data_IF_334753748507
#
_entry.id   IF_334753748507
#
_cell.length_a   1.000
_cell.length_b   1.000
_cell.length_c   1.000
_cell.angle_alpha   90.00
_cell.angle_beta   90.00
_cell.angle_gamma   90.00
#
_symmetry.space_group_name_H-M   'P 1'
#
loop_
_entity.id
_entity.type
_entity.pdbx_description
1 polymer ?
#
# COMPACT_ATOMS: atom_id res chain seq x y z
N UNK A 1 -0.27 -25.51 -6.76
CA UNK A 1 -0.16 -24.79 -5.50
C UNK A 1 0.42 -25.98 -4.66
N UNK A 2 1.41 -25.79 -4.10
CA UNK A 2 2.07 -26.28 -3.24
C UNK A 2 1.49 -26.03 -1.00
N UNK A 3 1.53 -27.01 -0.69
CA UNK A 3 0.55 -27.19 0.80
C UNK A 3 1.65 -27.84 1.34
N UNK A 4 1.57 -27.52 3.01
CA UNK A 4 1.80 -28.93 4.17
C UNK A 4 0.48 -29.24 4.67
N UNK A 5 0.60 -30.29 5.18
CA UNK A 5 -0.66 -30.33 5.93
C UNK A 5 -0.24 -31.02 7.14
N UNK A 6 -0.92 -30.71 8.46
CA UNK A 6 -0.64 -31.25 9.98
C UNK A 6 -2.66 -31.67 10.56
N UNK A 7 -2.03 -32.88 11.04
CA UNK A 7 -3.36 -33.48 11.46
C UNK A 7 -3.51 -32.95 12.58
N UNK A 8 -5.18 -32.56 13.23
CA UNK A 8 -5.07 -32.47 14.30
C UNK A 8 -4.84 -33.26 15.40
N UNK A 9 -3.85 -33.08 16.39
CA UNK A 9 -3.24 -33.72 18.05
C UNK A 9 -4.43 -34.82 18.74
N UNK A 10 -5.76 -33.86 18.67
CA UNK A 10 -6.93 -34.46 19.45
C UNK A 10 -7.46 -35.44 18.44
N UNK A 11 -8.43 -35.44 17.97
CA UNK A 11 -9.19 -36.11 16.85
C UNK A 11 -9.20 -35.58 15.47
N UNK A 12 -8.57 -35.88 14.13
CA UNK A 12 -8.61 -35.27 12.70
C UNK A 12 -10.04 -35.73 12.78
N UNK A 13 -10.63 -36.94 12.65
CA UNK A 13 -11.82 -37.05 11.86
C UNK A 13 -12.81 -36.47 12.23
N UNK A 14 -12.97 -35.21 13.41
CA UNK A 14 -14.04 -34.53 13.95
C UNK A 14 -13.88 -33.34 14.20
N UNK A 15 -11.91 -32.93 14.18
CA UNK A 15 -12.03 -31.73 14.49
C UNK A 15 -11.73 -30.43 13.17
N UNK A 16 -12.20 -29.74 13.53
CA UNK A 16 -12.58 -28.69 11.98
C UNK A 16 -10.67 -28.58 10.93
N UNK A 17 -11.67 -28.74 9.72
CA UNK A 17 -10.54 -28.45 8.97
C UNK A 17 -10.13 -26.76 8.43
N UNK A 18 -9.14 -26.52 8.61
CA UNK A 18 -8.61 -24.95 8.65
C UNK A 18 -7.64 -24.39 7.66
N UNK A 19 -8.16 -23.92 6.04
CA UNK A 19 -6.80 -23.78 5.41
C UNK A 19 -6.57 -22.46 5.56
N UNK A 20 -5.60 -22.08 5.80
CA UNK A 20 -4.54 -20.90 6.32
C UNK A 20 -4.14 -20.30 5.08
N UNK A 21 -4.02 -19.04 4.71
CA UNK A 21 -3.38 -17.91 3.98
C UNK A 21 -2.88 -17.27 4.96
N UNK A 22 -1.63 -17.33 4.37
CA UNK A 22 -0.35 -15.91 5.30
C UNK A 22 -0.77 -14.99 4.21
N UNK A 23 -0.17 -13.51 4.36
CA UNK A 23 -0.43 -12.76 3.96
C UNK A 23 0.46 -11.84 3.03
N UNK A 24 1.05 -10.55 2.88
CA UNK A 24 2.27 -10.11 1.82
C UNK A 24 2.11 -9.46 0.95
N UNK A 25 1.03 -9.23 0.19
CA UNK A 25 0.72 -10.71 -0.55
C UNK A 25 2.18 -11.81 -1.36
N UNK A 26 2.19 -12.81 -1.33
CA UNK A 26 3.17 -14.10 -1.54
C UNK A 26 3.78 -14.16 -0.39
N UNK A 27 3.25 -14.12 0.30
CA UNK A 27 4.40 -14.88 1.95
C UNK A 27 4.10 -16.51 1.79
N UNK A 28 5.18 -17.35 2.11
CA UNK A 28 4.90 -18.46 2.60
C UNK A 28 3.79 -19.42 3.65
N UNK A 29 2.88 -19.91 3.51
CA UNK A 29 2.62 -21.00 4.42
C UNK A 29 2.97 -21.37 5.15
N UNK A 30 4.40 -22.04 5.06
CA UNK A 30 5.50 -22.24 6.18
C UNK A 30 5.83 -21.24 6.83
N UNK A 31 5.67 -19.99 6.53
CA UNK A 31 5.70 -18.82 7.74
C UNK A 31 4.90 -19.08 8.93
N UNK A 32 3.50 -19.39 8.50
CA UNK A 32 2.46 -19.80 9.39
C UNK A 32 2.71 -21.05 10.23
N UNK A 33 3.11 -21.98 9.58
CA UNK A 33 3.54 -23.20 10.09
C UNK A 33 4.75 -23.13 11.35
N UNK A 34 5.62 -22.15 10.58
CA UNK A 34 7.50 -22.38 12.06
C UNK A 34 7.35 -21.25 13.03
N UNK A 35 6.07 -20.09 12.55
CA UNK A 35 6.76 -18.83 13.44
C UNK A 35 5.31 -18.35 14.45
N UNK A 36 3.95 -18.76 13.52
CA UNK A 36 2.60 -18.33 13.86
C UNK A 36 2.21 -19.11 14.96
N UNK A 37 1.27 -20.46 13.83
CA UNK A 37 0.44 -21.37 13.92
C UNK A 37 0.34 -22.82 14.45
N UNK A 38 1.53 -23.42 13.63
CA UNK A 38 1.77 -24.59 13.38
C UNK A 38 2.37 -25.17 14.40
N UNK A 39 2.80 -26.22 14.55
CA UNK A 39 3.26 -27.31 15.73
C UNK A 39 4.76 -27.00 15.51
N UNK A 40 5.51 -26.41 15.08
CA UNK A 40 6.85 -26.40 14.81
C UNK A 40 7.53 -25.14 14.93
N UNK A 41 9.16 -24.46 15.86
CA UNK A 41 9.39 -23.60 15.53
C UNK A 41 11.18 -24.02 15.19
N UNK A 42 12.07 -23.03 15.10
CA UNK A 42 13.09 -23.53 14.91
C UNK A 42 14.02 -23.15 16.40
N UNK A 43 14.73 -24.33 16.46
CA UNK A 43 15.58 -24.33 18.02
C UNK A 43 16.74 -23.71 17.57
N UNK A 44 16.35 -22.01 18.35
CA UNK A 44 17.77 -20.94 18.35
C UNK A 44 18.71 -21.40 19.09
N UNK A 45 18.57 -22.48 20.03
CA UNK A 45 19.35 -22.90 21.23
C UNK A 45 20.52 -23.98 20.06
N UNK A 46 20.09 -24.66 19.43
CA UNK A 46 20.99 -25.27 18.52
C UNK A 46 22.28 -24.55 17.94
N UNK A 47 23.30 -25.14 18.65
CA UNK A 47 24.16 -24.44 17.63
C UNK A 47 24.74 -25.45 16.45
N UNK A 48 23.40 -25.98 15.58
CA UNK A 48 24.35 -26.93 14.06
C UNK A 48 24.68 -25.94 13.24
N UNK A 49 25.86 -26.41 12.41
CA UNK A 49 26.61 -25.68 11.81
C UNK A 49 26.29 -25.65 9.88
N UNK A 50 25.07 -26.22 10.29
CA UNK A 50 24.22 -26.66 8.61
C UNK A 50 22.60 -26.27 8.76
N UNK A 51 22.08 -27.29 8.66
CA UNK A 51 20.13 -27.17 8.84
C UNK A 51 20.09 -26.79 10.68
N UNK A 52 19.22 -25.98 10.46
CA UNK A 52 18.79 -25.66 11.98
C UNK A 52 17.26 -26.89 11.91
N UNK A 53 17.81 -27.00 13.38
CA UNK A 53 16.62 -28.20 14.06
C UNK A 53 15.46 -27.42 14.38
N UNK A 54 14.52 -28.38 14.54
CA UNK A 54 12.76 -28.03 15.10
C UNK A 54 12.46 -28.22 15.78
N UNK A 55 12.02 -27.98 16.84
CA UNK A 55 11.16 -27.65 17.98
C UNK A 55 10.10 -27.44 17.96
N UNK A 56 9.64 -28.82 18.87
CA UNK A 56 7.94 -28.39 19.16
C UNK A 56 7.31 -27.41 19.57
N UNK A 57 6.18 -26.70 19.28
CA UNK A 57 5.18 -25.81 20.05
C UNK A 57 3.95 -26.47 20.44
N UNK A 58 3.47 -26.36 21.78
CA UNK A 58 2.81 -27.17 22.54
C UNK A 58 1.49 -26.36 22.05
N UNK A 59 1.28 -24.57 22.39
CA UNK A 59 0.32 -24.11 21.73
C UNK A 59 -0.21 -23.95 20.27
N UNK A 60 0.22 -25.07 19.27
CA UNK A 60 -0.10 -25.29 18.61
C UNK A 60 -1.80 -25.02 18.02
N UNK A 61 -2.11 -24.38 16.85
CA UNK A 61 -3.39 -24.41 16.92
C UNK A 61 -3.86 -26.08 16.39
N UNK A 62 -2.75 -26.79 15.74
CA UNK A 62 -3.14 -28.18 15.51
C UNK A 62 -3.28 -29.12 16.30
N UNK A 63 -3.71 -28.51 17.62
CA UNK A 63 -4.18 -29.34 18.77
C UNK A 63 -5.55 -29.88 19.05
N UNK A 64 -6.20 -28.99 18.26
CA UNK A 64 -7.56 -29.07 17.98
C UNK A 64 -7.97 -28.69 16.96
N UNK A 65 -7.06 -29.04 15.45
CA UNK A 65 -7.90 -28.68 14.20
C UNK A 65 -6.83 -29.39 13.26
N UNK A 66 -7.21 -29.65 11.87
CA UNK A 66 -6.49 -30.10 10.85
C UNK A 66 -6.00 -28.88 9.88
N UNK A 67 -4.68 -28.62 10.11
CA UNK A 67 -4.67 -27.92 8.82
C UNK A 67 -3.90 -27.40 7.46
N UNK A 68 -4.26 -26.98 7.01
CA UNK A 68 -3.24 -26.61 5.65
C UNK A 68 -2.93 -25.50 5.42
N UNK A 69 -1.61 -25.46 5.53
CA UNK A 69 -0.86 -24.51 4.72
C UNK A 69 0.00 -24.19 3.57
N UNK A 70 -1.05 -23.41 2.85
CA UNK A 70 -0.52 -22.85 1.69
C UNK A 70 0.21 -22.11 1.11
N UNK A 71 0.85 -22.35 0.18
CA UNK A 71 1.45 -21.10 -0.64
C UNK A 71 0.68 -21.22 -1.46
N UNK A 72 0.36 -19.51 -1.13
CA UNK A 72 -0.55 -18.83 -2.45
C UNK A 72 -0.04 -17.37 -2.39
N UNK A 73 -0.26 -16.80 -3.64
CA UNK A 73 -0.34 -17.05 -4.98
C UNK A 73 0.78 -17.96 -5.40
N UNK A 74 0.33 -18.57 -6.69
CA UNK A 74 1.25 -19.58 -7.48
C UNK A 74 2.93 -17.85 -7.40
N UNK A 75 4.29 -18.77 -7.30
CA UNK A 75 5.35 -17.86 -6.44
C UNK A 75 5.53 -17.61 -5.07
N UNK A 76 4.56 -17.97 -4.40
CA UNK A 76 4.36 -17.91 -3.00
C UNK A 76 5.19 -19.11 -2.39
N UNK A 77 6.75 -19.24 -1.55
CA UNK A 77 7.09 -20.25 -1.27
C UNK A 77 7.70 -21.41 -2.29
N UNK A 78 6.96 -22.32 -2.34
CA UNK A 78 7.03 -23.39 -3.42
C UNK A 78 5.87 -23.88 -4.52
N UNK A 79 5.16 -22.94 -4.36
CA UNK A 79 4.33 -22.87 -5.42
C UNK A 79 4.95 -21.62 -6.90
N UNK A 80 4.72 -22.71 -7.87
CA UNK A 80 5.18 -22.83 -9.28
C UNK A 80 4.08 -22.56 -10.40
N UNK A 81 4.15 -22.01 -11.54
CA UNK A 81 3.64 -22.73 -12.56
C UNK A 81 4.75 -22.84 -13.83
N UNK A 82 4.70 -23.44 -14.94
CA UNK A 82 5.40 -23.67 -16.22
C UNK A 82 5.23 -23.04 -17.30
N UNK A 83 4.36 -21.99 -17.38
CA UNK A 83 3.67 -21.00 -18.52
C UNK A 83 4.75 -20.17 -17.89
N UNK A 84 5.03 -19.08 -18.99
CA UNK A 84 5.75 -17.59 -18.70
C UNK A 84 4.44 -16.54 -18.04
N UNK A 85 3.43 -16.74 -19.12
CA UNK A 85 2.31 -15.97 -18.87
C UNK A 85 1.50 -16.03 -17.33
N UNK A 86 1.56 -16.92 -17.04
CA UNK A 86 0.97 -17.66 -15.48
C UNK A 86 1.91 -16.74 -14.27
N UNK A 87 2.99 -16.48 -14.55
CA UNK A 87 3.34 -16.23 -13.62
C UNK A 87 2.78 -14.68 -13.04
N UNK A 88 1.52 -13.75 -13.87
CA UNK A 88 1.00 -12.90 -13.16
C UNK A 88 -0.20 -13.06 -12.63
N UNK A 89 -0.55 -12.75 -11.58
CA UNK A 89 -1.46 -13.16 -10.59
C UNK A 89 -2.52 -11.45 -10.03
N UNK A 90 -2.94 -12.03 -9.77
CA UNK A 90 -4.52 -10.74 -9.08
C UNK A 90 -5.12 -11.35 -8.25
N UNK A 91 -5.44 -10.23 -6.97
CA UNK A 91 -6.37 -11.21 -5.58
C UNK A 91 -7.79 -12.16 -6.36
N UNK A 92 -8.77 -11.76 -7.67
CA UNK A 92 -9.21 -12.23 -8.09
C UNK A 92 -9.14 -13.69 -8.55
N UNK A 93 -7.70 -13.80 -9.37
CA UNK A 93 -7.16 -14.82 -9.54
C UNK A 93 -6.44 -16.16 -8.64
N UNK A 94 -6.24 -15.33 -7.57
CA UNK A 94 -5.89 -16.05 -6.16
C UNK A 94 -6.79 -16.58 -5.54
N UNK A 95 -7.78 -15.33 -5.37
CA UNK A 95 -8.99 -16.43 -4.92
C UNK A 95 -9.56 -17.58 -5.75
N UNK A 96 -9.70 -17.58 -6.86
CA UNK A 96 -10.35 -18.55 -7.69
C UNK A 96 -9.57 -19.76 -7.65
N UNK A 97 -7.83 -19.59 -7.53
CA UNK A 97 -6.99 -20.93 -7.79
C UNK A 97 -7.15 -21.19 -6.65
N UNK A 98 -7.06 -20.56 -5.20
CA UNK A 98 -7.50 -21.34 -3.78
C UNK A 98 -8.51 -22.25 -3.59
N UNK A 99 -9.83 -21.68 -4.50
CA UNK A 99 -10.79 -22.65 -4.63
C UNK A 99 -10.91 -23.91 -5.48
N UNK A 100 -10.27 -23.90 -6.64
CA UNK A 100 -9.98 -24.66 -6.88
C UNK A 100 -9.18 -26.11 -6.33
N UNK A 101 -7.88 -25.31 -5.79
CA UNK A 101 -7.21 -26.23 -5.10
C UNK A 101 -7.81 -26.89 -4.16
N UNK A 102 -8.77 -26.29 -3.35
CA UNK A 102 -9.67 -26.95 -2.08
C UNK A 102 -10.41 -27.77 -2.56
N UNK A 103 -11.13 -27.41 -3.72
CA UNK A 103 -11.72 -28.71 -4.26
C UNK A 103 -10.60 -30.24 -4.48
N UNK A 104 -9.70 -29.65 -5.03
CA UNK A 104 -9.40 -30.74 -5.94
C UNK A 104 -8.30 -31.72 -4.48
N UNK A 105 -8.38 -30.59 -3.21
CA UNK A 105 -7.55 -31.43 -2.51
C UNK A 105 -8.27 -32.63 -1.86
N UNK A 106 -9.84 -31.45 -1.10
CA UNK A 106 -10.58 -32.82 -0.76
C UNK A 106 -10.85 -33.70 -1.40
N UNK A 107 -11.47 -33.88 -2.63
CA UNK A 107 -11.30 -35.07 -4.19
C UNK A 107 -10.97 -35.82 -3.48
N UNK A 108 -8.76 -35.54 -3.13
CA UNK A 108 -7.98 -36.74 -2.70
C UNK A 108 -8.01 -37.33 -1.58
N UNK A 109 -8.89 -36.33 -0.37
CA UNK A 109 -8.47 -36.65 0.73
C UNK A 109 -10.05 -36.47 1.00
N UNK A 110 -10.82 -37.66 0.40
CA UNK A 110 -12.18 -37.76 1.12
C UNK A 110 -12.73 -38.04 2.65
N UNK A 111 -11.64 -38.06 3.30
CA UNK A 111 -12.16 -38.88 5.03
C UNK A 111 -11.96 -37.09 5.45
N UNK A 112 -11.87 -36.16 4.64
CA UNK A 112 -12.02 -34.77 5.49
C UNK A 112 -13.40 -34.01 5.23
N UNK A 113 -13.78 -34.52 4.30
CA UNK A 113 -14.96 -33.71 3.81
C UNK A 113 -16.28 -33.42 4.30
N UNK A 114 -16.05 -34.49 5.81
CA UNK A 114 -17.03 -34.10 6.79
C UNK A 114 -16.47 -32.83 7.88
N UNK A 115 -15.26 -32.84 8.03
CA UNK A 115 -15.12 -31.95 8.90
C UNK A 115 -15.49 -30.51 8.73
N UNK A 116 -16.15 -29.98 10.10
CA UNK A 116 -16.07 -28.25 9.57
C UNK A 116 -15.26 -27.72 9.45
N UNK A 117 -15.35 -26.67 8.04
CA UNK A 117 -14.50 -26.03 7.34
C UNK A 117 -14.13 -24.49 7.58
N UNK A 118 -13.18 -23.66 7.97
CA UNK A 118 -12.93 -22.82 8.02
C UNK A 118 -11.79 -22.35 7.37
N UNK A 119 -11.75 -20.93 6.23
CA UNK A 119 -10.93 -19.89 5.67
C UNK A 119 -10.42 -19.33 6.41
N UNK A 120 -9.25 -19.04 6.69
CA UNK A 120 -8.35 -18.28 8.13
C UNK A 120 -7.26 -17.81 7.35
N UNK A 121 -6.55 -16.74 7.62
CA UNK A 121 -5.48 -15.72 7.49
C UNK A 121 -5.42 -14.89 7.89
N UNK A 122 -3.97 -14.47 7.77
CA UNK A 122 -3.57 -12.76 8.62
C UNK A 122 -2.93 -11.68 7.71
N UNK A 123 -3.15 -10.81 7.68
CA UNK A 123 -2.38 -9.78 7.42
C UNK A 123 -3.03 -9.04 5.79
N UNK A 124 -2.12 -9.27 4.20
CA UNK A 124 -2.87 -9.19 3.43
C UNK A 124 -3.94 -10.22 2.83
N UNK A 125 -3.91 -11.48 3.55
CA UNK A 125 -4.97 -12.47 3.66
C UNK A 125 -6.47 -11.99 4.04
N UNK A 126 -6.82 -10.63 4.65
CA UNK A 126 -7.93 -10.06 5.02
C UNK A 126 -8.49 -9.83 4.37
N UNK A 127 -8.01 -9.48 2.82
CA UNK A 127 -8.58 -9.51 1.73
C UNK A 127 -9.59 -10.36 1.20
N UNK A 128 -8.42 -11.83 1.09
CA UNK A 128 -8.50 -12.99 0.17
C UNK A 128 -9.36 -13.61 0.77
N UNK A 129 -9.45 -14.13 2.64
CA UNK A 129 -10.34 -15.23 3.09
C UNK A 129 -11.47 -14.81 3.07
N UNK A 130 -12.14 -13.11 3.26
CA UNK A 130 -13.40 -13.53 3.00
C UNK A 130 -14.31 -13.37 1.28
N UNK A 131 -13.38 -13.01 -0.11
CA UNK A 131 -13.75 -13.15 -1.33
C UNK A 131 -13.20 -14.83 -1.56
N UNK A 132 -12.70 -15.43 -0.71
CA UNK A 132 -12.78 -17.01 -1.25
C UNK A 132 -13.99 -17.69 -0.49
N UNK A 133 -14.28 -16.98 1.04
CA UNK A 133 -15.26 -17.70 1.94
C UNK A 133 -16.81 -17.49 1.24
N UNK A 134 -16.67 -16.60 0.47
CA UNK A 134 -17.94 -15.65 -0.27
C UNK A 134 -17.79 -16.68 -1.52
N UNK A 135 -16.72 -16.72 -2.29
CA UNK A 135 -17.26 -17.56 -3.64
C UNK A 135 -17.35 -18.96 -3.20
N UNK A 136 -17.24 -19.60 -1.92
CA UNK A 136 -17.74 -21.18 -1.52
C UNK A 136 -19.14 -20.87 -1.08
N UNK A 137 -19.33 -19.87 -0.43
CA UNK A 137 -20.83 -19.54 -0.05
C UNK A 137 -21.86 -19.35 -1.38
N UNK A 138 -21.19 -18.36 -2.34
CA UNK A 138 -22.10 -17.98 -3.15
C UNK A 138 -22.24 -19.18 -4.45
N UNK A 139 -20.99 -20.18 -4.42
CA UNK A 139 -21.13 -21.23 -5.43
C UNK A 139 -22.27 -22.84 -4.72
N UNK A 140 -23.17 -22.58 -3.49
CA UNK A 140 -24.07 -22.94 -2.44
C UNK A 140 -25.43 -22.57 -3.30
N UNK A 141 -25.56 -21.43 -3.38
CA UNK A 141 -26.69 -20.45 -3.54
C UNK A 141 -27.22 -20.58 -5.35
N UNK A 142 -26.32 -21.35 -5.78
CA UNK A 142 -26.58 -21.52 -7.37
C UNK A 142 -26.94 -22.96 -7.33
N UNK A 143 -26.53 -23.97 -7.12
CA UNK A 143 -26.47 -25.09 -6.62
C UNK A 143 -28.19 -25.28 -6.27
N UNK A 144 -28.76 -24.51 -5.06
CA UNK A 144 -29.81 -24.64 -4.78
C UNK A 144 -31.27 -24.01 -5.52
N UNK A 145 -30.84 -23.75 -5.94
CA UNK A 145 -31.87 -23.25 -7.29
C UNK A 145 -31.79 -23.88 -8.52
N UNK A 146 -30.58 -25.00 -8.84
CA UNK A 146 -30.74 -25.53 -9.68
C UNK A 146 -31.30 -27.09 -9.30
N UNK A 147 -31.14 -27.61 -8.07
CA UNK A 147 -32.46 -28.77 -7.31
C UNK A 147 -33.56 -27.99 -7.19
N UNK A 148 -33.94 -27.31 -7.17
CA UNK A 148 -35.28 -26.59 -6.29
C UNK A 148 -35.91 -26.58 -7.82
N UNK A 149 -35.67 -26.18 -9.46
CA UNK A 149 -36.15 -25.92 -10.25
C UNK A 149 -35.64 -27.18 -11.73
N UNK A 150 -34.74 -28.17 -11.36
CA UNK A 150 -34.63 -28.84 -12.22
C UNK A 150 -34.84 -30.45 -11.85
N UNK A 151 -36.15 -31.13 -12.90
CA UNK A 151 -36.46 -32.20 -13.24
C UNK A 151 -36.05 -33.15 -13.61
N UNK A 152 -34.78 -32.90 -13.59
CA UNK A 152 -33.79 -34.09 -14.81
C UNK A 152 -31.87 -33.97 -13.67
N UNK A 153 -32.63 -35.15 -13.15
CA UNK A 153 -31.60 -36.01 -12.43
C UNK A 153 -29.83 -35.52 -12.71
N UNK A 154 -29.96 -35.79 -13.94
CA UNK A 154 -28.73 -36.31 -14.52
C UNK A 154 -27.45 -34.78 -14.89
N UNK A 155 -28.02 -33.35 -14.97
CA UNK A 155 -27.42 -32.41 -14.85
C UNK A 155 -26.48 -31.69 -13.50
N UNK A 156 -27.36 -32.10 -12.40
CA UNK A 156 -26.33 -32.10 -11.27
C UNK A 156 -25.37 -32.11 -11.48
N UNK A 157 -24.36 -30.63 -10.80
CA UNK A 157 -22.70 -31.05 -11.17
C UNK A 157 -22.35 -32.17 -10.35
N UNK A 158 -21.56 -33.16 -10.82
CA UNK A 158 -21.05 -33.87 -9.70
C UNK A 158 -20.55 -33.68 -8.28
N UNK A 159 -20.71 -32.28 -7.87
CA UNK A 159 -20.00 -31.73 -6.59
C UNK A 159 -20.98 -31.52 -5.51
N UNK A 160 -22.10 -32.63 -5.35
CA UNK A 160 -22.41 -32.49 -3.98
C UNK A 160 -21.21 -32.56 -2.96
N UNK A 161 -21.74 -31.53 -1.47
CA UNK A 161 -20.72 -31.52 -0.98
C UNK A 161 -19.69 -30.36 -0.73
N UNK A 162 -20.28 -28.83 -0.78
CA UNK A 162 -19.53 -28.00 -0.22
C UNK A 162 -20.26 -27.11 1.12
N UNK A 163 -20.22 -28.25 1.96
CA UNK A 163 -20.90 -28.24 3.31
C UNK A 163 -19.45 -28.12 4.18
N UNK A 164 -19.02 -26.88 4.52
CA UNK A 164 -19.54 -25.91 5.56
C UNK A 164 -18.81 -25.06 5.26
N UNK A 165 -19.14 -23.21 5.33
CA UNK A 165 -18.51 -22.24 5.96
C UNK A 165 -19.11 -22.17 7.55
N UNK A 166 -18.49 -23.04 7.90
CA UNK A 166 -19.40 -21.87 10.04
C UNK A 166 -18.79 -20.61 9.73
N UNK A 167 -17.86 -20.55 9.57
CA UNK A 167 -16.82 -19.52 9.46
C UNK A 167 -15.52 -18.94 8.77
N UNK A 168 -14.82 -17.94 9.01
CA UNK A 168 -13.88 -17.70 8.39
C UNK A 168 -13.26 -16.75 9.57
N UNK A 169 -11.81 -16.90 9.58
CA UNK A 169 -10.82 -16.05 10.29
C UNK A 169 -9.91 -15.04 9.69
N UNK A 170 -9.69 -13.89 10.81
CA UNK A 170 -8.89 -12.90 10.20
C UNK A 170 -7.86 -12.29 10.62
N UNK A 171 -6.96 -12.48 10.94
CA UNK A 171 -6.06 -12.16 12.45
C UNK A 171 -5.18 -10.54 11.43
N UNK A 172 -5.49 -9.47 12.09
CA UNK A 172 -4.75 -8.17 11.55
C UNK A 172 -5.05 -8.12 10.74
N UNK A 173 -5.94 -8.08 10.03
CA UNK A 173 -6.08 -7.64 8.28
C UNK A 173 -6.41 -6.59 8.07
N UNK A 174 -5.67 -6.46 6.50
CA UNK A 174 -5.54 -5.52 5.38
C UNK A 174 -7.27 -5.65 4.85
N UNK A 175 -7.81 -4.56 4.69
CA UNK A 175 -9.19 -4.52 4.24
C UNK A 175 -9.66 -3.88 3.65
N UNK A 176 -9.28 -2.03 3.84
CA UNK A 176 -8.79 -1.24 2.66
C UNK A 176 -7.79 -0.01 3.21
N UNK A 177 -7.13 0.00 2.51
CA UNK A 177 -5.91 0.58 2.69
C UNK A 177 -5.60 2.18 3.08
N UNK A 178 -7.13 2.76 2.67
CA UNK A 178 -7.15 4.18 3.49
C UNK A 178 -7.75 4.30 4.63
N UNK A 179 -8.29 3.39 5.16
CA UNK A 179 -8.90 2.74 6.72
C UNK A 179 -7.74 3.04 7.27
N UNK A 180 -6.64 1.93 6.77
CA UNK A 180 -5.71 1.37 7.56
C UNK A 180 -4.62 2.40 7.78
N UNK A 181 -4.25 2.64 6.45
CA UNK A 181 -2.74 3.95 6.72
C UNK A 181 -2.85 5.26 7.34
N UNK A 182 -4.78 5.63 7.25
CA UNK A 182 -4.85 7.07 7.51
C UNK A 182 -5.17 6.54 9.35
N UNK A 183 -5.49 5.20 9.99
CA UNK A 183 -5.36 5.25 11.39
C UNK A 183 -4.15 4.99 12.27
N UNK A 184 -2.90 5.07 11.21
CA UNK A 184 -1.16 5.09 11.58
C UNK A 184 -1.06 5.90 12.33
N UNK A 185 -1.18 7.08 12.05
CA UNK A 185 -0.46 8.59 12.85
C UNK A 185 -1.73 9.11 13.76
N UNK A 186 -2.66 8.74 13.56
CA UNK A 186 -3.78 9.20 15.02
C UNK A 186 -3.58 7.94 16.07
N UNK A 187 -3.41 6.98 15.91
CA UNK A 187 -3.23 5.51 16.92
C UNK A 187 -1.86 6.06 17.18
N UNK A 188 -0.37 5.84 16.46
CA UNK A 188 0.32 6.29 17.27
C UNK A 188 0.50 8.07 17.96
N UNK A 189 0.27 8.67 17.50
CA UNK A 189 -0.06 10.29 18.47
C UNK A 189 -0.81 9.91 19.51
N UNK A 190 -2.09 9.27 19.62
CA UNK A 190 -3.04 8.79 20.68
C UNK A 190 -2.31 7.48 21.93
N UNK A 191 -1.25 7.27 21.54
CA UNK A 191 -0.36 6.34 21.95
C UNK A 191 0.71 6.71 22.59
N UNK A 192 0.94 8.13 22.45
CA UNK A 192 2.28 8.90 22.82
C UNK A 192 3.81 8.51 22.41
N UNK A 193 3.61 7.72 20.84
CA UNK A 193 4.48 7.51 20.33
C UNK A 193 5.16 8.30 19.53
N UNK A 194 4.39 9.59 18.93
CA UNK A 194 4.82 10.89 18.38
C UNK A 194 4.18 11.73 18.90
N UNK A 195 5.20 13.06 19.04
CA UNK A 195 5.20 14.46 19.84
C UNK A 195 3.90 14.98 18.91
N UNK A 196 3.09 15.95 19.73
CA UNK A 196 2.69 17.05 18.86
C UNK A 196 3.18 17.89 17.64
N UNK A 197 4.26 17.98 17.72
CA UNK A 197 4.82 18.48 16.68
C UNK A 197 5.44 17.11 15.32
N UNK A 198 5.25 16.33 15.83
CA UNK A 198 5.49 15.21 14.45
C UNK A 198 3.95 15.30 14.09
N UNK A 199 2.74 15.11 15.23
CA UNK A 199 1.51 15.53 14.67
C UNK A 199 0.89 15.66 14.07
N UNK A 200 1.44 17.19 14.20
CA UNK A 200 0.90 18.35 13.27
C UNK A 200 2.10 18.43 11.65
N UNK A 201 3.40 17.63 11.68
CA UNK A 201 3.89 17.72 10.40
C UNK A 201 3.85 16.10 9.99
N UNK A 202 2.81 15.69 9.71
CA UNK A 202 1.72 14.90 9.39
C UNK A 202 0.58 15.25 8.86
N UNK A 203 0.56 16.33 8.67
CA UNK A 203 -0.93 17.00 8.39
C UNK A 203 -1.08 16.66 7.20
N UNK A 204 -0.10 16.46 6.23
CA UNK A 204 -0.65 15.55 4.51
C UNK A 204 -1.70 14.60 4.51
N UNK A 205 -1.03 13.71 5.84
CA UNK A 205 -1.54 12.48 6.09
C UNK A 205 -3.64 12.41 6.68
N UNK A 206 -3.37 13.39 6.79
CA UNK A 206 -4.64 13.85 7.37
C UNK A 206 -5.58 14.61 6.72
N UNK A 207 -5.00 14.75 5.35
CA UNK A 207 -5.53 15.54 4.18
C UNK A 207 -6.51 14.43 3.76
N UNK A 208 -6.43 13.24 3.68
CA UNK A 208 -7.15 11.97 3.17
C UNK A 208 -8.27 11.79 3.62
N UNK A 209 -7.70 12.07 5.23
CA UNK A 209 -8.86 11.65 5.89
C UNK A 209 -10.22 12.50 6.23
N UNK A 210 -9.86 13.99 6.06
CA UNK A 210 -10.54 15.08 6.30
C UNK A 210 -11.33 15.14 4.82
N UNK A 211 -10.58 14.94 3.23
CA UNK A 211 -11.15 15.45 2.17
C UNK A 211 -12.00 14.03 2.32
N UNK A 212 -11.82 12.80 2.53
CA UNK A 212 -13.00 12.24 2.28
C UNK A 212 -14.02 11.66 3.32
N UNK A 213 -13.83 12.32 4.51
CA UNK A 213 -15.02 12.56 5.12
C UNK A 213 -16.59 12.68 4.55
N UNK A 214 -17.51 12.25 4.56
CA UNK A 214 -18.72 12.57 4.26
C UNK A 214 -19.10 13.40 4.19
N UNK A 215 -18.78 14.02 5.72
CA UNK A 215 -19.14 15.67 6.16
C UNK A 215 -18.68 16.36 5.46
N UNK A 216 -17.23 16.31 5.23
CA UNK A 216 -16.27 17.23 4.66
C UNK A 216 -16.83 17.18 2.98
N UNK A 217 -17.24 15.84 2.40
CA UNK A 217 -17.15 15.97 0.98
C UNK A 217 -19.12 16.43 0.47
N UNK A 218 -19.78 16.69 2.06
CA UNK A 218 -21.38 17.53 1.87
C UNK A 218 -20.91 18.63 2.13
N UNK A 219 -20.18 18.85 2.88
CA UNK A 219 -19.88 20.65 2.92
C UNK A 219 -19.07 21.32 1.73
N UNK A 220 -18.24 20.63 0.92
CA UNK A 220 -17.46 20.93 0.19
C UNK A 220 -18.35 20.84 -1.52
N UNK A 221 -20.10 20.18 -1.43
CA UNK A 221 -20.57 19.96 -2.51
C UNK A 221 -20.15 19.15 -3.63
N UNK A 222 -19.21 18.35 -2.76
CA UNK A 222 -18.80 17.04 -3.38
C UNK A 222 -20.27 15.96 -3.95
N UNK A 223 -20.69 15.87 -5.28
CA UNK A 223 -21.68 15.26 -5.79
C UNK A 223 -21.31 13.69 -5.24
N UNK A 224 -22.53 12.90 -4.39
CA UNK A 224 -22.46 11.65 -4.64
C UNK A 224 -21.93 10.55 -5.88
N UNK A 225 -21.05 9.79 -5.75
CA UNK A 225 -20.76 9.06 -6.91
C UNK A 225 -19.75 9.26 -7.67
N UNK A 226 -19.55 10.54 -8.04
CA UNK A 226 -18.71 11.31 -8.72
C UNK A 226 -17.08 11.21 -8.96
N UNK A 227 -16.79 10.90 -7.72
CA UNK A 227 -15.19 11.02 -7.17
C UNK A 227 -15.48 10.00 -6.19
N UNK A 228 -15.05 8.59 -6.17
CA UNK A 228 -14.73 7.21 -5.05
C UNK A 228 -14.11 7.88 -4.11
N UNK A 229 -12.59 7.98 -4.22
CA UNK A 229 -11.56 8.49 -2.82
C UNK A 229 -11.11 9.90 -3.69
N UNK A 230 -10.57 10.93 -2.87
CA UNK A 230 -9.83 12.18 -3.23
C UNK A 230 -8.17 11.71 -2.70
N UNK A 231 -7.49 11.51 -3.44
CA UNK A 231 -6.13 11.32 -3.65
C UNK A 231 -4.98 12.60 -3.91
N UNK A 232 -4.64 13.11 -3.07
CA UNK A 232 -3.88 14.04 -2.87
C UNK A 232 -2.89 14.01 -4.05
N UNK A 233 -2.38 13.38 -4.35
CA UNK A 233 -1.74 12.71 -5.63
C UNK A 233 -2.05 11.99 -6.02
N UNK A 234 -2.27 11.36 -7.85
CA UNK A 234 -2.47 10.72 -8.27
C UNK A 234 -0.93 9.83 -8.66
N UNK A 235 -0.16 9.70 -7.87
CA UNK A 235 1.01 9.06 -8.15
C UNK A 235 1.26 7.22 -8.30
N UNK A 236 1.27 7.10 -9.83
CA UNK A 236 1.23 5.76 -10.09
C UNK A 236 0.08 5.21 -11.29
N UNK A 237 -0.44 6.16 -12.17
CA UNK A 237 -1.83 5.98 -12.68
C UNK A 237 -0.97 6.64 -13.87
N UNK A 238 -0.33 6.71 -14.54
CA UNK A 238 -0.11 6.95 -16.08
C UNK A 238 0.61 5.91 -16.93
N UNK A 239 0.18 4.97 -16.93
CA UNK A 239 0.12 4.40 -18.60
C UNK A 239 -0.98 5.17 -19.34
N UNK A 240 -2.02 6.44 -18.68
CA UNK A 240 -2.57 7.60 -19.32
C UNK A 240 -2.27 8.67 -19.92
N UNK A 241 -1.22 8.80 -19.29
CA UNK A 241 -0.32 10.47 -18.91
C UNK A 241 1.01 10.55 -19.63
N UNK A 242 1.02 10.81 -20.93
CA UNK A 242 2.22 10.78 -21.73
C UNK A 242 2.49 12.59 -21.25
N UNK A 243 4.10 12.09 -20.90
CA UNK A 243 4.78 13.91 -20.41
C UNK A 243 5.88 14.14 -22.14
N UNK A 244 4.93 14.83 -22.77
CA UNK A 244 5.48 15.19 -24.35
C UNK A 244 6.30 16.70 -23.99
N UNK A 245 6.15 17.60 -23.43
CA UNK A 245 6.95 18.91 -22.78
C UNK A 245 8.57 18.66 -22.31
N UNK A 246 9.40 18.33 -23.39
CA UNK A 246 10.51 17.74 -23.03
C UNK A 246 11.51 18.86 -21.75
N UNK A 247 11.30 20.30 -21.84
CA UNK A 247 12.02 21.19 -21.58
C UNK A 247 10.86 22.58 -21.22
N UNK A 248 10.67 23.20 -20.16
CA UNK A 248 10.45 24.49 -19.56
C UNK A 248 11.22 25.79 -20.40
N UNK A 249 12.43 25.34 -20.58
CA UNK A 249 13.55 26.77 -20.38
C UNK A 249 13.23 27.73 -22.11
N UNK A 250 12.30 27.14 -22.61
CA UNK A 250 12.30 28.26 -24.01
C UNK A 250 11.25 29.06 -23.83
N UNK A 251 10.20 28.63 -22.93
CA UNK A 251 8.96 29.44 -22.71
C UNK A 251 9.39 30.06 -21.33
N UNK A 252 10.63 30.08 -20.65
CA UNK A 252 11.20 31.28 -19.23
C UNK A 252 12.20 32.26 -20.27
N UNK A 253 12.74 31.52 -21.45
CA UNK A 253 13.70 32.59 -22.22
C UNK A 253 12.16 33.67 -22.91
N UNK A 254 11.41 33.37 -23.54
CA UNK A 254 10.67 33.68 -23.93
C UNK A 254 9.58 34.90 -23.21
N UNK A 255 9.11 34.66 -22.47
CA UNK A 255 8.37 35.29 -21.28
C UNK A 255 9.10 36.26 -20.22
N UNK A 256 10.55 36.31 -20.11
CA UNK A 256 11.25 36.87 -19.63
C UNK A 256 12.36 37.97 -20.32
N UNK A 257 12.02 37.67 -21.65
CA UNK A 257 12.57 38.51 -22.49
C UNK A 257 11.70 39.23 -23.26
N UNK A 258 10.45 39.14 -22.86
CA UNK A 258 9.26 39.80 -23.05
C UNK A 258 8.54 40.92 -21.95
N UNK A 259 9.71 41.04 -21.15
CA UNK A 259 9.89 41.89 -19.63
C UNK A 259 8.74 41.58 -18.83
N UNK A 260 7.90 40.36 -18.87
CA UNK A 260 7.64 39.27 -17.37
C UNK A 260 8.36 39.23 -16.19
N UNK A 261 8.13 39.79 -15.15
CA UNK A 261 9.01 39.19 -14.17
C UNK A 261 8.79 37.87 -13.57
N UNK A 262 10.20 37.47 -13.48
CA UNK A 262 10.24 35.90 -12.69
C UNK A 262 10.54 36.00 -11.55
N UNK A 263 10.61 35.63 -9.95
CA UNK A 263 10.78 35.14 -9.22
C UNK A 263 10.76 33.36 -9.18
N UNK A 264 12.43 32.67 -9.31
CA UNK A 264 12.15 31.49 -9.05
C UNK A 264 13.22 31.09 -7.68
N UNK A 265 12.71 30.25 -6.63
CA UNK A 265 13.29 29.59 -5.97
C UNK A 265 13.31 28.47 -5.70
N UNK A 266 14.58 27.95 -4.69
CA UNK A 266 14.33 26.63 -4.32
C UNK A 266 15.14 26.44 -2.91
N UNK A 267 14.48 25.16 -2.53
CA UNK A 267 14.90 25.20 -0.79
C UNK A 267 16.44 24.99 -0.93
N UNK A 268 17.46 24.94 -0.33
CA UNK A 268 18.75 24.59 -0.40
C UNK A 268 18.89 23.04 -0.14
N UNK A 269 18.16 22.55 1.30
CA UNK A 269 17.98 21.32 1.27
C UNK A 269 16.80 20.35 0.31
N UNK A 270 16.48 20.62 -0.88
CA UNK A 270 15.75 20.03 -1.42
C UNK A 270 16.65 19.04 -2.27
N UNK A 271 16.48 17.62 -2.03
CA UNK A 271 17.52 16.77 -2.89
C UNK A 271 16.88 16.13 -4.27
N UNK A 272 15.17 16.34 -4.37
CA UNK A 272 14.41 15.70 -5.38
C UNK A 272 14.60 16.85 -6.59
N UNK A 273 14.81 17.92 -6.49
CA UNK A 273 15.04 19.43 -7.68
C UNK A 273 15.92 20.19 -6.80
N UNK A 274 17.08 19.94 -6.74
CA UNK A 274 18.71 20.58 -6.25
C UNK A 274 18.42 22.15 -6.67
N UNK A 275 18.58 23.34 -5.62
CA UNK A 275 18.76 24.46 -6.56
C UNK A 275 19.64 24.76 -7.59
N UNK A 276 20.79 24.13 -7.57
CA UNK A 276 22.10 23.30 -8.47
C UNK A 276 21.58 23.43 -10.12
N UNK A 277 20.45 22.41 -9.88
CA UNK A 277 19.57 22.43 -11.16
C UNK A 277 18.98 23.55 -11.94
N UNK A 278 18.38 24.16 -10.93
CA UNK A 278 17.90 25.46 -11.15
C UNK A 278 18.49 26.58 -11.36
N UNK A 279 19.66 26.89 -11.06
CA UNK A 279 20.66 27.61 -11.45
C UNK A 279 21.68 27.02 -12.75
N UNK A 280 21.66 25.78 -13.18
CA UNK A 280 22.03 25.09 -14.36
C UNK A 280 21.39 25.34 -15.65
N UNK A 281 20.04 25.83 -15.29
CA UNK A 281 19.41 25.91 -16.84
C UNK A 281 18.98 27.26 -16.41
N UNK A 282 18.89 28.38 -15.34
CA UNK A 282 18.59 29.83 -15.25
C UNK A 282 20.19 30.48 -16.30
N UNK A 283 20.84 29.52 -16.11
CA UNK A 283 22.46 30.15 -17.20
C UNK A 283 22.33 29.88 -18.50
N UNK A 284 21.54 28.82 -18.73
CA UNK A 284 21.25 28.63 -20.05
C UNK A 284 20.24 29.74 -20.57
N UNK A 285 19.56 30.77 -20.27
CA UNK A 285 19.34 31.45 -20.64
C UNK A 285 19.94 32.49 -21.06
N UNK A 286 21.25 33.12 -20.78
CA UNK A 286 22.39 33.92 -20.99
C UNK A 286 21.98 35.56 -20.81
N UNK A 287 21.09 35.17 -19.55
CA UNK A 287 20.85 36.94 -19.04
C UNK A 287 22.28 37.59 -18.37
N UNK A 288 22.02 38.74 -18.39
CA UNK A 288 23.52 38.98 -17.84
C UNK A 288 23.34 39.13 -15.95
N UNK A 289 23.98 39.24 -15.26
CA UNK A 289 23.66 39.71 -13.79
C UNK A 289 23.79 40.62 -13.26
N UNK A 290 22.86 41.60 -12.92
CA UNK A 290 22.67 42.24 -12.62
C UNK A 290 22.77 42.93 -10.64
N UNK A 291 22.74 42.14 -9.77
CA UNK A 291 22.99 41.81 -8.76
C UNK A 291 23.22 40.74 -8.47
N UNK A 292 24.86 40.51 -7.78
CA UNK A 292 25.69 39.41 -7.33
C UNK A 292 24.97 38.77 -6.14
N UNK A 293 25.64 37.48 -6.62
CA UNK A 293 24.54 36.38 -5.28
C UNK A 293 25.35 37.19 -4.09
N UNK A 294 24.32 37.06 -3.21
CA UNK A 294 24.54 37.78 -1.90
C UNK A 294 23.57 36.83 -0.79
N UNK A 295 23.31 36.95 0.43
CA UNK A 295 22.49 36.91 1.43
C UNK A 295 21.26 37.71 1.44
N UNK A 296 20.03 36.90 1.67
CA UNK A 296 18.51 37.86 1.84
C UNK A 296 18.48 37.79 3.27
N UNK A 297 17.90 38.50 3.99
CA UNK A 297 17.56 38.35 5.91
C UNK A 297 16.22 38.61 6.22
N UNK A 298 15.36 37.73 6.85
CA UNK A 298 14.20 38.03 7.50
C UNK A 298 14.51 37.80 8.93
N UNK A 299 14.08 39.03 9.87
CA UNK A 299 14.01 39.53 11.21
C UNK A 299 15.67 39.14 11.54
N UNK A 300 16.60 39.91 10.81
CA UNK A 300 18.30 40.12 11.12
C UNK A 300 18.91 38.78 10.93
N UNK A 301 18.42 37.47 10.46
CA UNK A 301 18.78 36.35 10.53
C UNK A 301 19.21 36.03 8.68
N UNK A 302 20.18 35.43 8.23
CA UNK A 302 20.11 35.01 6.69
C UNK A 302 18.91 34.04 6.60
N UNK A 303 17.78 33.96 5.30
CA UNK A 303 17.07 33.41 5.32
C UNK A 303 17.58 32.51 4.04
N UNK A 304 18.92 33.20 3.39
CA UNK A 304 19.14 31.89 2.38
C UNK A 304 20.06 32.73 1.42
N UNK A 305 20.07 33.16 0.05
CA UNK A 305 21.05 33.54 -1.29
C UNK A 305 20.24 34.00 -2.31
N UNK A 306 20.29 35.09 -2.67
CA UNK A 306 19.84 35.56 -4.16
C UNK A 306 20.87 36.32 -5.46
N UNK A 307 20.04 35.94 -6.16
CA UNK A 307 20.90 37.05 -7.80
C UNK A 307 19.83 37.65 -8.36
N UNK A 308 20.33 38.77 -9.12
CA UNK A 308 19.07 38.98 -10.52
C UNK A 308 19.68 39.07 -11.46
N UNK A 309 19.05 38.77 -12.33
CA UNK A 309 19.69 39.12 -13.56
C UNK A 309 18.56 40.14 -14.39
N UNK A 310 19.64 40.69 -15.68
CA UNK A 310 18.39 41.18 -16.60
C UNK A 310 17.09 41.00 -17.11
N UNK A 311 16.52 42.18 -17.15
CA UNK A 311 14.86 41.46 -17.34
C UNK A 311 13.97 41.04 -16.62
N UNK A 312 14.78 41.25 -15.13
CA UNK A 312 13.83 41.01 -13.98
C UNK A 312 13.45 39.39 -13.81
N UNK A 313 14.51 38.68 -13.65
CA UNK A 313 14.52 37.76 -13.25
C UNK A 313 15.22 37.37 -11.72
N UNK A 314 14.89 37.28 -10.85
CA UNK A 314 15.35 36.76 -9.48
C UNK A 314 15.16 35.27 -9.20
N UNK A 315 16.42 35.16 -8.91
CA UNK A 315 16.83 33.76 -8.47
C UNK A 315 16.87 33.81 -6.87
N UNK A 316 16.53 32.89 -6.35
CA UNK A 316 16.60 32.72 -4.59
C UNK A 316 16.51 31.39 -3.59
N UNK A 317 17.75 31.04 -3.01
CA UNK A 317 17.48 30.40 -2.66
C UNK A 317 16.59 30.54 -0.96
N UNK A 318 16.01 29.26 0.10
CA UNK A 318 15.70 29.67 1.07
C UNK A 318 16.54 28.69 2.27
N UNK A 319 16.82 29.10 3.06
CA UNK A 319 17.75 28.38 4.10
C UNK A 319 17.21 27.38 4.69
N UNK A 320 17.61 25.90 4.93
CA UNK A 320 16.88 25.40 5.85
C UNK A 320 15.58 24.54 5.49
N UNK A 321 15.54 24.84 4.18
CA UNK A 321 14.28 24.61 3.17
C UNK A 321 14.11 23.29 2.54
N UNK A 322 12.97 22.40 2.40
CA UNK A 322 12.92 21.01 1.58
C UNK A 322 12.44 21.24 0.22
N UNK A 323 11.67 20.27 -0.55
CA UNK A 323 10.95 20.45 -1.66
C UNK A 323 10.12 21.63 -1.67
N UNK A 324 9.25 21.01 -0.76
CA UNK A 324 8.42 22.11 -0.52
C UNK A 324 8.51 23.61 0.41
N UNK A 325 9.63 24.08 -0.13
CA UNK A 325 10.07 25.39 0.53
C UNK A 325 9.44 25.94 1.80
N UNK A 326 7.74 26.38 1.53
CA UNK A 326 6.83 27.03 2.66
C UNK A 326 6.87 26.23 4.18
N UNK A 327 6.55 24.91 3.53
CA UNK A 327 6.12 23.97 5.04
C UNK A 327 7.24 24.10 5.59
N UNK A 328 8.90 24.21 5.50
CA UNK A 328 9.99 24.00 6.43
C UNK A 328 10.31 25.62 6.71
N UNK A 329 9.86 26.67 6.16
CA UNK A 329 10.51 27.85 6.33
C UNK A 329 9.44 29.01 5.81
N UNK A 330 7.93 28.92 6.31
CA UNK A 330 6.93 29.71 5.63
C UNK A 330 7.08 30.87 6.26
N UNK A 331 7.27 31.45 7.17
CA UNK A 331 8.26 32.74 7.12
C UNK A 331 8.98 33.37 6.10
N UNK A 332 9.69 32.78 6.24
CA UNK A 332 11.00 33.64 4.95
C UNK A 332 10.29 33.33 3.49
N UNK A 333 9.50 32.35 3.34
CA UNK A 333 8.76 32.24 2.11
C UNK A 333 8.02 33.26 1.81
N UNK A 334 7.25 33.58 3.20
CA UNK A 334 5.70 34.42 3.00
C UNK A 334 6.60 35.77 2.67
N UNK A 335 8.06 36.40 3.58
CA UNK A 335 8.56 37.39 3.56
C UNK A 335 9.13 37.58 1.87
N UNK A 336 9.63 36.67 1.58
CA UNK A 336 10.18 36.28 -0.11
C UNK A 336 9.23 36.69 -1.05
N UNK A 337 7.79 35.91 -1.20
CA UNK A 337 6.72 36.38 -1.76
C UNK A 337 6.02 37.75 -1.53
N UNK A 338 6.48 38.29 -0.40
CA UNK A 338 5.55 39.78 -0.14
C UNK A 338 6.46 40.97 -1.15
N UNK A 339 7.87 40.45 -0.45
CA UNK A 339 9.03 41.91 -1.17
C UNK A 339 8.71 41.59 -2.37
N UNK A 340 8.54 40.75 -2.86
CA UNK A 340 8.61 40.30 -4.44
C UNK A 340 7.55 40.99 -5.09
N UNK A 341 6.44 40.54 -4.84
CA UNK A 341 5.01 41.37 -4.70
C UNK A 341 5.45 43.00 -4.84
N UNK A 342 5.86 43.07 -3.46
CA UNK A 342 5.70 45.05 -3.89
C UNK A 342 6.78 45.81 -3.99
N UNK A 343 7.67 45.13 -5.21
CA UNK A 343 8.60 45.24 -5.63
C UNK A 343 9.88 45.74 -5.02
N UNK A 344 9.86 45.22 -3.83
CA UNK A 344 11.31 45.41 -2.84
C UNK A 344 12.12 43.99 -3.24
N UNK A 345 13.58 44.48 -3.21
CA UNK A 345 14.72 43.59 -2.93
C UNK A 345 14.80 42.64 -1.59
N UNK A 346 15.40 41.32 -2.03
CA UNK A 346 15.15 40.58 -1.18
C UNK A 346 16.30 40.60 -0.11
#
# INVERSE_FOLDING_TARGET
MFYYFIESERDPAEDPLVLWLTGGPGCSGLSALLYEIGPLSFNMQSRSSTVPTLAYRADSWTKVSNIIFIDAPINAGFSYCREGDAYHSSDTQMASQILEFLRKWLDNHNSFKNNPLYIAGDSYAGLIVPVVASKIANGLLALENILLYSTDIGRVPPYPVIWLTQGYVVGNPVTDDNFETNAQIPFAHGMGLISDELYEYFGYLLSPLWANSDAVRLSLGIREGSISKWKRCKRYDASWYTRDIESAVPYHLILITRGYRALVYSGDHDMVVPYLATQAWIRQLDFSIVDEWRPWYVTGQVAGYTRMYSNNLTFATVKGAGHTAPEFRPKECFAMFQRWLDQYAL
#
